data_IF_849015358598
#
_entry.id   IF_849015358598
#
_cell.length_a   1.000
_cell.length_b   1.000
_cell.length_c   1.000
_cell.angle_alpha   90.00
_cell.angle_beta   90.00
_cell.angle_gamma   90.00
#
_symmetry.space_group_name_H-M   'P 1'
#
loop_
_entity.id
_entity.type
_entity.pdbx_description
1 polymer ?
#
# COMPACT_ATOMS: atom_id res chain seq x y z
N UNK A 1 29.70 -21.37 12.43
CA UNK A 1 28.27 -20.43 12.19
C UNK A 1 27.65 -19.74 13.10
N UNK A 2 27.66 -18.94 13.09
CA UNK A 2 27.14 -17.51 14.04
C UNK A 2 24.93 -17.91 13.09
N UNK A 3 24.64 -17.86 14.70
CA UNK A 3 23.08 -18.41 14.52
C UNK A 3 22.87 -17.07 14.49
N UNK A 4 22.48 -16.13 13.36
CA UNK A 4 21.87 -14.90 13.57
C UNK A 4 20.69 -14.47 14.35
N UNK A 5 20.96 -13.52 15.45
CA UNK A 5 19.91 -13.63 16.44
C UNK A 5 18.57 -13.32 15.53
N UNK A 6 17.29 -14.19 16.18
CA UNK A 6 16.04 -13.81 15.85
C UNK A 6 15.78 -12.40 15.45
N UNK A 7 15.23 -11.91 14.39
CA UNK A 7 14.88 -10.54 14.21
C UNK A 7 14.05 -10.05 15.62
N UNK A 8 14.26 -8.79 15.76
CA UNK A 8 13.40 -8.09 17.07
C UNK A 8 11.95 -8.00 16.76
N UNK A 9 11.87 -7.89 15.30
CA UNK A 9 10.45 -7.00 14.94
C UNK A 9 10.23 -7.81 13.03
N UNK A 10 9.00 -8.56 12.80
CA UNK A 10 8.62 -8.93 11.73
C UNK A 10 7.49 -8.14 11.16
N UNK A 11 7.79 -8.08 9.85
CA UNK A 11 6.92 -7.37 8.55
C UNK A 11 6.11 -8.63 7.48
N UNK A 12 5.20 -8.18 7.13
CA UNK A 12 4.81 -8.68 5.69
C UNK A 12 4.79 -7.60 4.97
N UNK A 13 5.64 -7.49 3.20
CA UNK A 13 5.13 -6.62 2.79
C UNK A 13 4.28 -7.08 0.99
N UNK A 14 3.50 -6.70 0.70
CA UNK A 14 2.96 -7.02 -0.60
C UNK A 14 3.24 -6.34 -1.78
N UNK A 15 3.43 -6.80 -2.73
CA UNK A 15 3.74 -6.03 -4.12
C UNK A 15 5.25 -6.00 -3.52
N UNK A 16 6.01 -6.46 -3.12
CA UNK A 16 7.72 -6.92 -2.91
C UNK A 16 8.56 -6.93 -3.98
N UNK A 17 7.92 -7.31 -5.02
CA UNK A 17 9.07 -7.08 -6.60
C UNK A 17 9.79 -6.19 -6.46
N UNK A 18 9.21 -4.52 -6.84
CA UNK A 18 9.47 -3.09 -7.60
C UNK A 18 8.82 -2.36 -6.34
N UNK A 19 9.29 -0.78 -6.83
CA UNK A 19 8.63 0.06 -6.64
C UNK A 19 8.67 0.26 -5.53
N UNK A 20 7.55 0.67 -4.61
CA UNK A 20 7.38 1.01 -3.45
C UNK A 20 7.67 -0.23 -2.43
N UNK A 21 7.16 -1.31 -2.86
CA UNK A 21 7.35 -2.54 -1.66
C UNK A 21 8.77 -3.06 -1.80
N UNK A 22 9.33 -2.90 -2.75
CA UNK A 22 10.88 -3.06 -2.80
C UNK A 22 11.99 -2.15 -1.91
N UNK A 23 11.37 -1.16 -1.85
CA UNK A 23 11.81 -0.16 -1.05
C UNK A 23 11.91 -0.20 0.00
N UNK A 24 9.97 -0.61 0.87
CA UNK A 24 9.99 -0.77 2.02
C UNK A 24 10.75 -2.12 2.28
N UNK A 25 10.79 -2.87 2.20
CA UNK A 25 11.90 -4.31 2.07
C UNK A 25 13.03 -4.15 2.78
N UNK A 26 13.97 -3.23 1.92
CA UNK A 26 15.16 -2.78 1.77
C UNK A 26 15.12 -1.72 3.36
N UNK A 27 14.60 -1.19 3.51
CA UNK A 27 14.83 -0.26 4.30
C UNK A 27 14.33 -0.74 5.95
N UNK A 28 12.94 -1.84 5.87
CA UNK A 28 12.94 -2.42 7.39
C UNK A 28 14.02 -3.03 7.60
N UNK A 29 15.00 -3.81 6.52
CA UNK A 29 15.61 -5.21 6.46
C UNK A 29 16.99 -4.17 7.10
N UNK A 30 17.28 -2.84 6.44
CA UNK A 30 18.21 -2.23 7.01
C UNK A 30 18.21 -1.76 8.64
N UNK A 31 16.97 -1.49 8.71
CA UNK A 31 16.03 -1.92 10.31
C UNK A 31 16.40 -2.52 11.39
N UNK A 32 17.05 -3.76 10.77
CA UNK A 32 17.18 -5.04 11.55
C UNK A 32 16.09 -5.68 11.73
N UNK A 33 14.77 -5.15 10.75
CA UNK A 33 13.31 -6.44 11.04
C UNK A 33 14.09 -7.63 9.56
N UNK A 34 13.05 -8.39 10.44
CA UNK A 34 12.87 -9.94 9.53
C UNK A 34 11.77 -9.69 8.97
N UNK A 35 12.07 -9.74 7.61
CA UNK A 35 11.11 -9.28 6.41
C UNK A 35 10.25 -10.66 5.58
N UNK A 36 9.27 -10.73 5.37
CA UNK A 36 8.24 -11.66 4.36
C UNK A 36 8.27 -10.67 3.34
N UNK A 37 8.92 -10.50 2.35
CA UNK A 37 8.21 -9.64 0.73
C UNK A 37 7.41 -10.87 0.37
N UNK A 38 6.59 -10.55 -0.74
CA UNK A 38 5.65 -11.07 -1.40
C UNK A 38 4.98 -10.71 -2.79
N UNK A 39 5.24 -11.45 -3.65
CA UNK A 39 4.53 -11.15 -4.85
C UNK A 39 3.48 -11.73 -5.42
N UNK A 40 2.77 -11.63 -6.49
CA UNK A 40 2.00 -12.19 -7.85
C UNK A 40 2.66 -13.59 -8.30
N UNK A 41 4.06 -14.00 -8.06
CA UNK A 41 4.29 -15.39 -8.20
C UNK A 41 4.61 -16.06 -7.13
N UNK A 42 4.06 -15.78 -5.70
CA UNK A 42 3.94 -16.50 -4.56
C UNK A 42 2.67 -16.62 -4.35
N UNK A 43 1.69 -16.20 -4.38
CA UNK A 43 0.39 -16.11 -4.02
C UNK A 43 -0.57 -14.91 -4.72
N UNK A 44 -1.74 -15.46 -5.25
CA UNK A 44 -2.65 -14.35 -6.01
C UNK A 44 -3.69 -14.27 -4.50
N UNK A 45 -3.31 -12.47 -4.40
CA UNK A 45 -4.14 -12.39 -3.38
C UNK A 45 -5.43 -11.59 -3.57
N UNK A 46 -5.74 -11.83 -4.88
CA UNK A 46 -7.28 -11.38 -5.23
C UNK A 46 -8.23 -12.98 -4.53
N UNK A 47 -7.57 -13.51 -4.10
CA UNK A 47 -7.87 -15.12 -3.61
C UNK A 47 -8.23 -15.04 -2.49
N UNK A 48 -8.92 -15.48 -1.62
CA UNK A 48 -8.98 -15.58 0.34
C UNK A 48 -8.04 -16.66 0.81
N UNK A 49 -7.63 -17.78 0.20
CA UNK A 49 -6.40 -18.80 -0.27
C UNK A 49 -4.82 -17.82 0.04
N UNK A 50 -4.91 -17.24 -1.39
CA UNK A 50 -3.61 -16.48 -1.13
C UNK A 50 -3.52 -15.87 -0.27
N UNK A 51 -4.56 -15.00 0.63
CA UNK A 51 -4.16 -14.02 1.54
C UNK A 51 -3.68 -14.52 2.37
N UNK A 52 -4.42 -15.62 3.22
CA UNK A 52 -4.27 -16.58 4.27
C UNK A 52 -2.42 -17.26 4.15
N UNK A 53 -2.53 -17.88 3.31
CA UNK A 53 -1.42 -18.90 2.57
C UNK A 53 -0.25 -17.62 3.22
N UNK A 54 -0.14 -16.19 2.41
CA UNK A 54 0.67 -15.31 2.65
C UNK A 54 1.39 -15.04 4.74
N UNK A 55 0.02 -15.02 5.34
CA UNK A 55 0.45 -14.74 6.40
C UNK A 55 0.83 -16.28 7.31
N UNK A 56 0.73 -17.39 6.62
CA UNK A 56 0.96 -18.61 7.17
C UNK A 56 2.87 -19.02 7.26
N UNK A 57 2.81 -18.21 6.00
CA UNK A 57 3.70 -18.26 5.41
C UNK A 57 5.18 -17.07 6.18
N UNK A 58 4.75 -15.77 6.58
CA UNK A 58 5.61 -15.38 7.61
C UNK A 58 5.58 -15.29 8.90
N UNK A 59 4.55 -16.39 9.56
CA UNK A 59 4.51 -17.07 10.84
C UNK A 59 5.31 -18.43 10.91
N UNK A 60 4.93 -19.46 9.80
CA UNK A 60 5.68 -20.37 9.55
C UNK A 60 7.57 -19.63 9.47
N UNK A 61 7.71 -19.32 9.01
CA UNK A 61 9.07 -18.74 8.53
C UNK A 61 10.08 -18.16 9.86
N UNK A 62 9.43 -17.26 10.84
CA UNK A 62 9.94 -16.27 11.46
C UNK A 62 9.06 -16.43 13.47
N UNK A 63 8.15 -17.46 13.24
CA UNK A 63 7.14 -17.43 14.45
C UNK A 63 6.51 -16.46 15.36
N UNK A 64 6.43 -15.67 14.74
CA UNK A 64 5.76 -14.05 14.98
C UNK A 64 5.30 -13.12 13.60
N UNK A 65 4.59 -11.87 13.95
CA UNK A 65 4.32 -11.18 13.13
C UNK A 65 3.93 -9.74 13.47
N UNK A 66 4.74 -8.58 13.46
CA UNK A 66 4.34 -7.47 14.12
C UNK A 66 3.91 -6.65 13.06
N UNK A 67 3.96 -6.35 11.96
CA UNK A 67 3.59 -5.40 10.97
C UNK A 67 2.86 -6.23 9.65
N UNK A 68 2.01 -5.43 9.61
CA UNK A 68 1.34 -6.19 7.38
C UNK A 68 1.48 -4.82 6.92
N UNK A 69 2.11 -4.92 5.87
CA UNK A 69 2.41 -3.66 4.71
C UNK A 69 1.39 -4.03 3.32
N UNK A 70 -0.16 -3.30 3.50
CA UNK A 70 -0.28 -4.23 2.01
C UNK A 70 -0.37 -2.95 1.14
N UNK A 71 0.75 -3.40 0.24
CA UNK A 71 1.22 -2.31 -0.63
C UNK A 71 0.70 -3.02 -2.22
N UNK A 72 0.49 -4.41 -2.08
CA UNK A 72 0.28 -4.65 -3.50
C UNK A 72 -1.18 -4.25 -4.07
N UNK A 73 -0.63 -3.63 -5.49
CA UNK A 73 -1.64 -3.15 -6.29
C UNK A 73 -1.60 -2.66 -7.76
N UNK A 74 -2.44 -2.63 -8.81
CA UNK A 74 -2.36 -2.29 -10.13
C UNK A 74 -3.53 -1.17 -10.28
N UNK A 75 -2.96 -0.87 -11.67
CA UNK A 75 -3.90 0.41 -11.92
C UNK A 75 -5.09 0.15 -13.24
N UNK A 76 -6.05 0.56 -13.82
CA UNK A 76 -6.61 0.50 -14.90
C UNK A 76 -7.27 2.00 -15.40
N UNK A 77 -7.10 1.89 -16.75
CA UNK A 77 -7.95 3.66 -16.87
C UNK A 77 -8.81 3.52 -18.09
N UNK A 78 -10.27 3.67 -17.95
CA UNK A 78 -11.03 3.98 -18.90
C UNK A 78 -11.91 4.63 -18.63
N UNK A 79 -12.76 5.23 -19.27
CA UNK A 79 -13.94 6.33 -18.86
C UNK A 79 -15.21 5.19 -18.71
N UNK A 80 -16.17 5.55 -17.57
CA UNK A 80 -16.74 5.42 -16.74
C UNK A 80 -17.83 4.14 -17.45
N UNK A 81 -17.82 4.79 -18.67
CA UNK A 81 -18.86 4.42 -19.78
C UNK A 81 -18.60 2.68 -20.26
N UNK A 82 -17.05 2.57 -20.15
CA UNK A 82 -16.49 1.42 -20.48
C UNK A 82 -15.80 0.95 -19.79
N UNK A 83 -15.84 0.90 -18.60
CA UNK A 83 -15.05 0.38 -17.60
C UNK A 83 -15.01 -1.00 -17.62
N UNK A 84 -14.36 -1.90 -17.84
CA UNK A 84 -14.72 -3.32 -17.86
C UNK A 84 -14.95 -4.06 -16.72
N UNK A 85 -16.16 -4.78 -16.63
CA UNK A 85 -16.68 -4.81 -14.98
C UNK A 85 -15.65 -6.33 -14.43
N UNK A 86 -14.65 -6.78 -15.07
CA UNK A 86 -13.95 -7.58 -14.82
C UNK A 86 -12.50 -6.77 -14.01
N UNK A 87 -12.02 -6.23 -14.39
CA UNK A 87 -11.10 -4.86 -14.00
C UNK A 87 -11.46 -4.58 -12.85
N UNK A 88 -13.12 -3.94 -12.37
CA UNK A 88 -13.51 -3.57 -11.43
C UNK A 88 -13.20 -4.30 -10.71
N UNK A 89 -14.00 -5.51 -10.57
CA UNK A 89 -13.40 -6.52 -9.40
C UNK A 89 -12.19 -7.42 -9.26
N UNK A 90 -11.25 -7.31 -10.07
CA UNK A 90 -10.39 -7.52 -9.77
C UNK A 90 -9.51 -6.44 -9.06
N UNK A 91 -9.65 -4.66 -8.91
CA UNK A 91 -9.13 -3.96 -8.69
C UNK A 91 -9.85 -3.85 -7.05
N UNK A 92 -11.25 -3.73 -6.60
CA UNK A 92 -11.95 -4.25 -5.79
C UNK A 92 -10.77 -5.33 -4.92
N UNK A 93 -10.83 -6.31 -5.50
CA UNK A 93 -10.42 -7.57 -4.99
C UNK A 93 -8.66 -7.47 -4.19
N UNK A 94 -7.77 -6.69 -4.90
CA UNK A 94 -6.85 -6.64 -4.74
C UNK A 94 -6.30 -5.15 -3.67
N UNK A 95 -7.24 -4.35 -4.34
CA UNK A 95 -6.46 -3.43 -3.41
C UNK A 95 -7.47 -2.51 -2.34
N UNK A 96 -8.98 -3.71 -1.83
CA UNK A 96 -9.55 -3.25 -0.97
C UNK A 96 -9.60 -4.61 -0.10
N UNK A 97 -10.21 -6.07 -0.99
CA UNK A 97 -10.66 -7.01 -0.10
C UNK A 97 -9.21 -7.82 0.38
N UNK A 98 -8.52 -7.60 0.05
CA UNK A 98 -7.04 -8.38 0.24
C UNK A 98 -6.17 -7.68 1.78
N UNK A 99 -6.43 -6.33 1.56
CA UNK A 99 -5.84 -5.54 2.78
C UNK A 99 -6.70 -5.90 4.03
N UNK A 100 -8.20 -6.05 3.76
CA UNK A 100 -8.81 -6.63 4.85
C UNK A 100 -8.62 -8.14 5.16
N UNK A 101 -8.63 -8.86 4.19
CA UNK A 101 -8.28 -10.56 4.55
C UNK A 101 -7.02 -10.02 5.40
N UNK A 102 -5.90 -10.01 5.01
CA UNK A 102 -4.70 -9.88 5.66
C UNK A 102 -4.89 -9.15 6.81
N UNK A 103 -5.45 -7.91 7.16
CA UNK A 103 -5.95 -7.59 8.29
C UNK A 103 -6.41 -9.02 9.43
N UNK A 104 -7.31 -9.48 8.92
CA UNK A 104 -8.18 -10.53 9.17
C UNK A 104 -7.50 -11.83 10.04
N UNK A 105 -6.82 -12.07 9.19
CA UNK A 105 -5.88 -13.48 9.15
C UNK A 105 -4.72 -13.10 10.06
N UNK A 106 -3.80 -11.96 9.83
CA UNK A 106 -2.90 -11.57 11.27
C UNK A 106 -2.94 -11.26 12.44
N UNK A 107 -4.56 -10.76 12.65
CA UNK A 107 -5.09 -9.99 13.78
C UNK A 107 -4.67 -10.37 15.42
N UNK A 108 -4.59 -12.10 15.51
CA UNK A 108 -4.01 -12.63 16.62
C UNK A 108 -3.03 -12.87 16.58
N UNK A 109 -2.06 -12.67 15.60
CA UNK A 109 -0.54 -12.54 15.60
C UNK A 109 0.22 -11.06 16.06
N UNK A 110 -0.70 -9.71 15.03
CA UNK A 110 -0.64 -8.28 15.61
C UNK A 110 -0.55 -8.68 17.26
N UNK A 111 -1.99 -8.83 17.17
CA UNK A 111 -2.24 -8.37 18.39
C UNK A 111 -1.37 -9.27 20.01
N UNK A 112 -0.56 -10.37 19.75
CA UNK A 112 0.24 -10.84 20.71
C UNK A 112 1.31 -10.26 20.67
N UNK A 113 1.86 -9.56 19.90
CA UNK A 113 2.88 -8.81 20.28
C UNK A 113 2.49 -7.55 21.03
N UNK A 114 1.51 -7.25 21.11
CA UNK A 114 1.14 -5.77 22.19
C UNK A 114 1.62 -4.53 21.34
N UNK A 115 2.10 -4.90 20.11
CA UNK A 115 3.00 -3.56 19.09
C UNK A 115 2.44 -4.02 17.93
N UNK A 116 1.83 -4.02 17.52
CA UNK A 116 0.97 -4.74 15.77
C UNK A 116 0.48 -3.39 15.45
N UNK A 117 1.29 -3.31 14.06
CA UNK A 117 1.17 -2.37 13.08
C UNK A 117 0.06 -3.00 12.05
N UNK A 118 -0.73 -1.87 11.20
CA UNK A 118 -1.00 -2.01 9.30
C UNK A 118 -0.80 -1.17 9.03
N UNK A 119 -0.32 -1.13 8.36
CA UNK A 119 0.10 0.04 7.24
C UNK A 119 -0.44 -0.35 5.77
N UNK A 120 -1.46 0.26 5.78
CA UNK A 120 -1.83 0.36 3.80
C UNK A 120 -0.94 1.67 3.42
N UNK A 121 -0.75 1.25 2.22
CA UNK A 121 -0.51 2.17 1.11
C UNK A 121 -1.69 2.12 0.23
N UNK A 122 -2.33 3.38 0.50
CA UNK A 122 -2.98 4.02 -0.11
C UNK A 122 -2.90 4.66 -1.41
N UNK A 123 -3.46 5.75 -1.16
CA UNK A 123 -2.77 6.90 -2.23
C UNK A 123 -3.94 8.48 -1.75
N UNK A 124 -3.31 9.45 -2.64
CA UNK A 124 -4.05 10.83 -2.82
C UNK A 124 -5.45 10.13 -3.10
N UNK A 125 -5.22 9.47 -4.19
CA UNK A 125 -6.87 9.06 -4.40
C UNK A 125 -7.71 8.16 -3.35
N UNK A 126 -7.63 8.04 -2.66
CA UNK A 126 -8.74 7.86 -1.22
C UNK A 126 -9.16 9.10 -0.50
N UNK A 127 -8.43 10.27 -0.87
CA UNK A 127 -8.66 11.50 -0.81
C UNK A 127 -9.31 12.30 -1.45
N UNK A 128 -9.05 12.28 -2.50
CA UNK A 128 -10.02 12.97 -3.76
C UNK A 128 -9.43 11.93 -5.21
N UNK A 129 -10.47 12.59 -6.12
CA UNK A 129 -10.48 11.54 -7.37
C UNK A 129 -9.41 11.91 -8.83
N UNK A 130 -9.56 11.27 -9.53
CA UNK A 130 -9.27 11.68 -10.98
C UNK A 130 -9.82 11.25 -11.80
N UNK A 131 -10.52 11.44 -13.52
CA UNK A 131 -11.34 11.10 -14.54
C UNK A 131 -10.39 9.54 -14.86
N UNK A 132 -11.18 8.62 -15.17
CA UNK A 132 -10.56 7.59 -16.18
C UNK A 132 -10.36 6.03 -14.93
N UNK A 133 -10.48 6.90 -13.75
CA UNK A 133 -9.79 5.63 -12.89
C UNK A 133 -10.70 5.14 -11.64
N UNK A 134 -12.55 5.09 -12.08
CA UNK A 134 -13.04 4.88 -10.92
C UNK A 134 -13.01 3.62 -10.21
N UNK A 135 -12.52 2.52 -10.40
CA UNK A 135 -12.63 1.46 -9.99
C UNK A 135 -10.83 1.69 -8.67
N UNK A 136 -10.07 2.01 -9.33
CA UNK A 136 -8.76 2.22 -8.33
C UNK A 136 -9.22 3.62 -7.24
N UNK A 137 -9.80 4.67 -7.48
CA UNK A 137 -10.56 5.43 -6.93
C UNK A 137 -11.25 5.07 -5.72
N UNK A 138 -12.66 4.09 -5.99
CA UNK A 138 -13.72 3.49 -5.59
C UNK A 138 -12.77 2.34 -4.21
N UNK A 139 -11.78 1.72 -4.67
CA UNK A 139 -11.21 0.89 -3.66
C UNK A 139 -10.10 1.79 -2.53
N UNK A 140 -9.34 2.85 -2.90
CA UNK A 140 -8.29 3.83 -2.22
C UNK A 140 -9.07 4.52 -0.86
N UNK A 141 -10.27 5.09 -1.71
CA UNK A 141 -11.48 5.66 -0.34
C UNK A 141 -12.21 4.65 0.54
N UNK A 142 -12.33 3.27 -0.27
CA UNK A 142 -12.98 2.50 0.94
C UNK A 142 -11.29 1.54 2.02
N UNK A 143 -10.60 1.63 1.17
CA UNK A 143 -9.07 1.37 2.24
C UNK A 143 -9.05 2.19 3.47
N UNK A 144 -9.02 3.93 3.14
CA UNK A 144 -8.94 4.80 4.16
C UNK A 144 -10.31 4.18 5.15
N UNK A 145 -11.34 3.82 4.80
CA UNK A 145 -12.43 3.32 5.80
C UNK A 145 -12.32 2.44 6.48
N UNK A 146 -11.55 1.43 5.42
CA UNK A 146 -11.09 -0.31 6.83
C UNK A 146 -10.26 0.27 7.62
N UNK A 147 -8.91 1.02 7.42
CA UNK A 147 -8.11 1.58 8.46
C UNK A 147 -8.41 2.28 9.44
N UNK A 148 -9.44 3.49 9.45
CA UNK A 148 -10.01 3.87 10.52
C UNK A 148 -10.86 2.54 11.32
N UNK A 149 -11.35 1.87 10.70
CA UNK A 149 -12.11 0.63 10.98
C UNK A 149 -11.02 0.00 11.94
N UNK A 150 -10.25 -0.16 11.71
CA UNK A 150 -9.26 -1.24 11.98
C UNK A 150 -8.23 -0.41 13.22
N UNK A 151 -7.81 0.88 13.10
CA UNK A 151 -7.21 1.52 14.59
C UNK A 151 -8.42 1.48 15.60
N UNK A 152 -9.53 1.62 15.11
CA UNK A 152 -10.44 1.43 16.35
C UNK A 152 -10.65 0.41 17.19
N UNK A 153 -10.92 -0.52 16.36
CA UNK A 153 -11.16 -2.06 16.76
C UNK A 153 -9.89 -2.58 17.38
N UNK A 154 -8.43 -2.22 16.62
CA UNK A 154 -7.11 -3.19 17.38
C UNK A 154 -7.06 -2.03 18.46
N UNK A 155 -7.07 -0.56 18.97
CA UNK A 155 -6.79 0.25 19.88
C UNK A 155 -6.55 -0.89 21.12
N UNK A 156 -7.28 -1.51 21.51
CA UNK A 156 -7.34 -1.85 22.94
C UNK A 156 -6.43 -3.97 22.88
N UNK A 157 -6.07 -3.88 21.69
CA UNK A 157 -4.84 -5.33 21.84
C UNK A 157 -3.90 -4.82 21.05
N UNK A 158 -3.80 -3.48 21.49
CA UNK A 158 -2.27 -2.71 21.03
C UNK A 158 -1.82 -2.68 19.58
N UNK A 159 -2.98 -2.66 18.42
CA UNK A 159 -2.86 -3.19 17.57
C UNK A 159 -2.84 -1.07 16.80
N UNK A 160 -2.26 -0.61 16.03
CA UNK A 160 -2.50 0.32 15.39
C UNK A 160 -2.29 0.00 13.83
N UNK A 161 -3.49 1.28 13.29
CA UNK A 161 -3.33 0.99 11.81
C UNK A 161 -3.19 2.66 11.25
N UNK A 162 -2.50 2.68 10.06
CA UNK A 162 -2.29 3.81 9.37
C UNK A 162 -2.36 3.59 7.71
N UNK A 163 -2.86 4.51 6.83
CA UNK A 163 -2.95 4.74 5.49
C UNK A 163 -1.83 5.71 4.89
N UNK A 164 -0.52 5.54 4.44
CA UNK A 164 0.37 6.27 3.76
C UNK A 164 -0.14 6.34 2.38
N UNK A 165 -0.47 7.18 1.89
CA UNK A 165 -1.29 8.19 0.84
C UNK A 165 -0.63 8.91 -0.42
N UNK A 166 0.88 8.66 -1.32
CA UNK A 166 1.39 8.81 -2.10
C UNK A 166 0.65 9.65 -3.31
N UNK A 167 1.19 11.03 -3.78
CA UNK A 167 0.89 10.95 -4.95
C UNK A 167 1.52 10.05 -5.68
N UNK A 168 1.94 10.85 -7.16
CA UNK A 168 2.77 10.00 -7.93
C UNK A 168 4.40 9.63 -7.96
N UNK A 169 4.72 8.50 -7.91
CA UNK A 169 5.78 7.90 -7.55
C UNK A 169 6.44 7.34 -8.65
N UNK A 170 7.69 7.58 -8.90
CA UNK A 170 8.24 7.07 -10.36
C UNK A 170 8.78 5.51 -9.71
N UNK A 171 7.64 4.76 -10.57
CA UNK A 171 7.87 3.24 -10.43
C UNK A 171 7.71 2.98 -11.60
N UNK A 172 7.83 1.66 -12.34
CA UNK A 172 7.29 1.18 -12.90
C UNK A 172 5.35 1.00 -13.80
N UNK A 173 5.15 0.74 -12.55
CA UNK A 173 3.54 0.71 -12.53
C UNK A 173 3.07 2.06 -13.26
N UNK A 174 3.91 3.29 -12.59
CA UNK A 174 3.98 5.12 -13.60
C UNK A 174 4.06 5.10 -14.80
N UNK A 175 5.60 4.41 -14.98
CA UNK A 175 5.69 4.46 -16.58
C UNK A 175 4.54 3.69 -17.79
N UNK A 176 3.89 2.28 -16.97
CA UNK A 176 2.71 1.64 -18.08
C UNK A 176 1.21 2.76 -17.85
N UNK A 177 1.28 3.39 -17.11
CA UNK A 177 0.54 4.60 -16.83
C UNK A 177 0.33 5.51 -18.05
N UNK A 178 1.43 6.12 -18.52
CA UNK A 178 1.95 7.17 -18.84
C UNK A 178 0.69 6.95 -20.66
N UNK A 179 1.39 5.88 -21.05
CA UNK A 179 0.60 5.52 -22.01
C UNK A 179 -1.09 5.28 -21.99
N UNK A 180 -1.81 4.58 -21.52
CA UNK A 180 -3.40 4.65 -21.43
C UNK A 180 -3.65 6.41 -20.77
N UNK A 181 -2.80 6.76 -20.47
CA UNK A 181 -3.45 7.95 -19.88
C UNK A 181 -3.27 8.85 -21.06
N UNK A 182 -2.23 9.13 -22.24
CA UNK A 182 -2.24 9.82 -22.95
C UNK A 182 -3.49 9.40 -24.33
N UNK A 183 -3.43 8.13 -24.45
CA UNK A 183 -5.12 7.72 -25.08
C UNK A 183 -6.12 8.33 -24.33
N UNK A 184 -6.21 8.06 -22.93
CA UNK A 184 -7.67 8.44 -22.22
C UNK A 184 -7.75 10.33 -22.21
N UNK A 185 -7.19 10.90 -22.38
CA UNK A 185 -6.81 12.25 -22.23
C UNK A 185 -6.75 13.19 -23.94
N UNK A 186 -5.86 12.16 -25.15
CA UNK A 186 -6.45 12.88 -26.09
C UNK A 186 -4.74 13.61 -26.41
N UNK A 187 -3.62 13.33 -25.61
CA UNK A 187 -2.38 14.20 -25.30
C UNK A 187 -1.20 13.18 -25.82
N UNK A 188 -0.13 13.77 -26.42
CA UNK A 188 1.12 12.91 -26.22
C UNK A 188 1.59 12.59 -25.29
N UNK A 189 2.46 11.07 -25.19
CA UNK A 189 2.84 10.83 -23.60
C UNK A 189 4.00 11.61 -22.83
N UNK A 190 4.98 12.68 -23.62
CA UNK A 190 5.40 13.66 -22.99
C UNK A 190 4.91 14.61 -22.44
N UNK A 191 3.97 15.03 -22.51
CA UNK A 191 3.24 16.31 -22.05
C UNK A 191 1.95 15.70 -20.54
N UNK A 192 2.07 14.39 -20.83
CA UNK A 192 0.99 13.43 -20.09
C UNK A 192 1.80 13.50 -18.29
N UNK A 193 2.94 13.31 -18.09
CA UNK A 193 3.54 14.01 -17.08
C UNK A 193 3.39 15.37 -16.43
N UNK A 194 3.49 16.68 -17.08
CA UNK A 194 3.18 17.76 -16.55
C UNK A 194 1.51 18.04 -17.13
N UNK A 195 0.49 17.73 -17.77
CA UNK A 195 -0.08 18.27 -17.87
C UNK A 195 -1.40 18.07 -17.34
N UNK A 196 -1.12 16.57 -16.89
CA UNK A 196 -2.26 15.41 -16.26
C UNK A 196 -1.59 15.32 -14.67
N UNK A 197 -0.17 14.32 -14.50
CA UNK A 197 -0.07 13.76 -13.70
C UNK A 197 0.46 14.92 -12.58
N UNK A 198 1.51 15.97 -12.89
CA UNK A 198 1.88 16.85 -11.79
C UNK A 198 0.71 17.95 -12.11
N UNK A 199 -0.07 18.16 -12.85
CA UNK A 199 -0.82 19.08 -13.26
C UNK A 199 -1.37 19.97 -11.35
N UNK A 200 -2.29 19.38 -10.89
CA UNK A 200 -2.83 19.16 -9.60
C UNK A 200 -2.13 19.51 -8.24
N UNK A 201 -0.13 19.16 -8.64
CA UNK A 201 0.97 19.07 -7.21
C UNK A 201 1.12 20.81 -7.29
N UNK A 202 1.62 21.37 -6.29
CA UNK A 202 2.10 22.86 -5.92
C UNK A 202 3.24 22.35 -6.70
N UNK A 203 4.08 21.08 -5.83
CA UNK A 203 5.55 20.68 -6.33
C UNK A 203 5.71 19.95 -7.55
N UNK A 204 6.19 20.25 -8.45
CA UNK A 204 5.89 19.70 -10.04
C UNK A 204 6.98 18.10 -10.19
N UNK A 205 7.46 17.63 -9.08
CA UNK A 205 7.68 16.54 -9.31
C UNK A 205 6.98 15.12 -8.75
N UNK A 206 7.99 13.60 -9.26
CA UNK A 206 7.18 12.90 -8.79
C UNK A 206 7.84 12.18 -7.41
N UNK A 207 7.36 11.48 -6.44
CA UNK A 207 7.95 11.00 -5.52
C UNK A 207 9.21 10.20 -5.38
N UNK A 208 10.08 9.53 -5.50
CA UNK A 208 11.04 7.94 -5.17
C UNK A 208 10.67 7.04 -4.10
N UNK A 209 10.48 5.79 -4.70
CA UNK A 209 10.28 5.08 -3.96
C UNK A 209 10.56 4.63 -2.33
N UNK A 210 12.03 5.28 -2.41
CA UNK A 210 12.64 5.30 -0.99
C UNK A 210 12.25 6.63 0.07
N UNK A 211 11.86 7.97 -0.62
CA UNK A 211 10.79 8.44 0.01
C UNK A 211 9.61 8.07 1.12
N UNK A 212 9.03 7.07 0.09
CA UNK A 212 7.82 6.78 0.61
C UNK A 212 8.19 5.38 1.84
N UNK A 213 8.92 4.72 1.76
CA UNK A 213 10.06 4.24 2.68
C UNK A 213 10.37 4.23 4.06
N UNK A 214 11.13 5.52 3.41
CA UNK A 214 11.03 6.44 4.58
C UNK A 214 9.95 6.81 5.67
N UNK A 215 9.20 6.93 5.15
CA UNK A 215 7.42 7.43 6.04
C UNK A 215 7.23 6.42 6.91
N UNK A 216 7.30 5.21 5.65
CA UNK A 216 6.51 3.78 5.66
C UNK A 216 7.12 3.51 7.26
N UNK A 217 8.29 2.98 7.18
CA UNK A 217 9.46 3.02 8.21
C UNK A 217 9.30 3.81 9.37
N UNK A 218 8.82 5.44 9.43
CA UNK A 218 8.43 5.91 10.58
C UNK A 218 7.13 5.49 11.11
N UNK A 219 5.92 5.35 10.47
CA UNK A 219 4.80 4.52 10.65
C UNK A 219 4.64 3.27 11.03
N UNK A 220 5.74 2.38 11.03
CA UNK A 220 6.02 0.91 11.07
C UNK A 220 6.41 1.73 12.82
N UNK A 221 6.96 2.70 13.16
CA UNK A 221 8.33 2.82 14.30
C UNK A 221 7.23 3.17 15.74
N UNK A 222 8.16 3.52 16.85
CA UNK A 222 7.18 4.14 18.01
C UNK A 222 6.57 5.19 17.74
N UNK A 223 6.87 6.31 17.24
CA UNK A 223 6.36 7.19 16.93
C UNK A 223 5.03 7.05 15.78
N UNK A 224 4.94 6.45 14.91
CA UNK A 224 4.00 5.86 14.26
C UNK A 224 2.40 6.08 14.92
N UNK A 225 2.37 5.10 16.14
CA UNK A 225 1.51 5.33 17.02
C UNK A 225 0.33 6.06 17.04
N UNK A 226 0.81 7.56 16.89
CA UNK A 226 0.30 8.71 17.15
C UNK A 226 -0.30 9.23 15.52
N UNK A 227 -0.65 8.27 14.69
CA UNK A 227 -0.84 8.07 13.67
C UNK A 227 -1.99 7.63 13.40
N UNK A 228 -2.82 6.82 14.46
CA UNK A 228 -3.46 5.29 14.06
C UNK A 228 -4.89 6.36 13.79
N UNK A 229 -5.32 5.40 12.67
CA UNK A 229 -6.51 5.59 11.53
C UNK A 229 -5.93 6.58 10.66
N UNK A 230 -5.31 7.36 10.61
CA UNK A 230 -4.48 8.58 9.98
C UNK A 230 -4.50 8.26 8.65
N UNK A 231 -4.93 9.17 7.22
CA UNK A 231 -4.24 9.02 5.98
C UNK A 231 -3.31 10.11 6.03
N UNK A 232 -2.03 9.55 5.83
CA UNK A 232 -0.73 10.54 5.88
C UNK A 232 -0.52 10.71 4.36
N UNK A 233 -0.30 11.86 3.77
CA UNK A 233 -0.36 12.22 2.85
C UNK A 233 0.77 12.38 2.35
N UNK A 234 1.63 11.69 1.40
CA UNK A 234 2.83 12.52 0.64
C UNK A 234 2.21 13.21 -0.86
N UNK A 235 1.86 14.58 -0.98
CA UNK A 235 1.08 14.63 -2.11
C UNK A 235 1.59 15.97 -3.14
N UNK A 236 2.80 16.72 -2.03
CA UNK A 236 3.34 17.88 -2.80
C UNK A 236 2.39 19.11 -2.92
N UNK A 237 0.93 18.94 -1.93
CA UNK A 237 0.42 20.27 -1.94
C UNK A 237 -1.01 19.86 -2.84
N UNK A 238 -1.24 18.93 -3.40
CA UNK A 238 -2.36 18.59 -3.97
C UNK A 238 -3.78 19.05 -3.66
N UNK A 239 -3.50 18.47 -2.22
CA UNK A 239 -4.66 18.74 -1.28
C UNK A 239 -5.12 19.83 -0.20
N UNK A 240 -4.13 20.40 -0.51
CA UNK A 240 -3.46 22.15 0.15
C UNK A 240 -5.05 22.97 -0.17
N UNK A 241 -5.89 22.83 -0.66
CA UNK A 241 -6.88 23.65 -1.98
C UNK A 241 -8.13 23.33 -2.07
#
# INVERSE_FOLDING_TARGET
MERSAAPRRVALVTGAAGGIGAAIVRRLEADGWGVLGVDVGDADLASRAGNRTVVDMALERFGRLDAVVANAGFQHVAPVSEFPEERWDALLAVLLTSPFLLAKYAWDALAATGDGRFLAVASVHGVVASPFKAGYVAAKHGLLGLVKTLALEGAAQGITAAALCPSYVRTPLLDAQIVTQAEAHGLPEERVLEDVLLAPQAVKRLLEPDEVAEVAAFLLGPAGRAFDGAPVLMDFGWTAH
#
